data_IF_652865745908
#
_entry.id   IF_652865745908
#
_cell.length_a   1.000
_cell.length_b   1.000
_cell.length_c   1.000
_cell.angle_alpha   90.00
_cell.angle_beta   90.00
_cell.angle_gamma   90.00
#
_symmetry.space_group_name_H-M   'P 1'
#
loop_
_entity.id
_entity.type
_entity.pdbx_description
1 polymer ?
#
# COMPACT_ATOMS: atom_id res chain seq x y z
N UNK A 1 -13.98 15.35 12.05
CA UNK A 1 -14.51 15.81 10.70
C UNK A 1 -14.93 14.71 9.95
N UNK A 2 -15.77 14.28 9.17
CA UNK A 2 -15.87 12.93 8.29
C UNK A 2 -14.92 13.45 6.86
N UNK A 3 -14.06 12.88 6.78
CA UNK A 3 -13.17 12.82 5.90
C UNK A 3 -14.03 12.64 4.47
N UNK A 4 -14.72 13.13 3.11
CA UNK A 4 -15.42 12.62 1.98
C UNK A 4 -14.34 11.78 2.04
N UNK A 5 -14.69 10.75 1.36
CA UNK A 5 -14.36 9.41 1.08
C UNK A 5 -13.83 9.51 -0.90
N UNK A 6 -12.67 10.63 -0.93
CA UNK A 6 -12.43 10.95 -2.28
C UNK A 6 -11.66 9.65 -2.58
N UNK A 7 -12.51 8.54 -3.68
CA UNK A 7 -11.75 8.18 -4.70
C UNK A 7 -10.53 7.12 -4.97
N UNK A 8 -9.22 7.12 -3.68
CA UNK A 8 -8.74 6.11 -3.70
C UNK A 8 -8.25 5.83 -2.21
N UNK A 9 -8.39 5.22 -1.48
CA UNK A 9 -8.27 4.33 -0.51
C UNK A 9 -6.64 4.29 -0.32
N UNK A 10 -6.01 4.37 -1.48
CA UNK A 10 -4.74 3.77 -1.78
C UNK A 10 -3.80 4.75 -1.69
N UNK A 11 -2.57 5.10 -1.13
CA UNK A 11 -1.55 6.15 -1.13
C UNK A 11 -0.03 5.36 -0.90
N UNK A 12 0.80 6.03 -1.61
CA UNK A 12 2.10 5.72 -1.80
C UNK A 12 3.23 6.57 -1.18
N UNK A 13 3.71 5.86 -0.45
CA UNK A 13 4.83 6.51 0.64
C UNK A 13 5.76 7.18 -0.75
N UNK A 14 6.15 8.86 -0.26
CA UNK A 14 6.76 9.21 -0.73
C UNK A 14 8.82 8.12 -1.36
N UNK A 15 8.76 7.78 0.42
CA UNK A 15 9.98 7.38 0.02
C UNK A 15 10.23 6.27 -0.59
N UNK A 16 8.83 5.74 -0.95
CA UNK A 16 8.94 4.14 -1.78
C UNK A 16 9.45 4.31 -3.58
N UNK A 17 9.03 5.57 -3.68
CA UNK A 17 9.45 6.29 -4.99
C UNK A 17 11.23 6.38 -4.86
N UNK A 18 11.45 7.31 -3.65
CA UNK A 18 12.78 7.30 -3.80
C UNK A 18 14.11 5.96 -3.06
N UNK A 19 12.82 4.95 -3.16
CA UNK A 19 14.24 3.95 -2.90
C UNK A 19 13.58 2.70 -4.64
N UNK A 20 12.29 3.18 -4.99
CA UNK A 20 12.58 2.74 -6.38
C UNK A 20 14.21 3.17 -7.35
N UNK A 21 14.11 4.51 -7.24
CA UNK A 21 15.32 5.35 -7.82
C UNK A 21 16.39 4.64 -7.77
N UNK A 22 16.77 4.74 -5.83
CA UNK A 22 17.98 3.73 -5.61
C UNK A 22 18.51 2.45 -5.71
N UNK A 23 17.17 1.57 -6.20
CA UNK A 23 17.19 0.53 -6.65
C UNK A 23 17.72 0.52 -8.47
N UNK A 24 17.34 1.66 -9.20
CA UNK A 24 17.46 1.65 -10.49
C UNK A 24 19.19 2.06 -10.65
N UNK A 25 19.62 3.26 -9.71
CA UNK A 25 21.08 3.30 -9.74
C UNK A 25 21.70 2.08 -8.76
N UNK A 26 21.15 1.40 -8.77
CA UNK A 26 22.16 0.04 -7.62
C UNK A 26 22.01 -0.75 -8.69
N UNK A 27 21.25 -0.76 -9.68
CA UNK A 27 21.01 -2.41 -10.90
C UNK A 27 20.28 -3.42 -9.94
N UNK A 28 19.79 -3.28 -9.30
CA UNK A 28 18.50 -4.30 -8.22
C UNK A 28 17.22 -4.10 -9.05
N UNK A 29 17.42 -3.31 -9.25
CA UNK A 29 15.70 -2.90 -10.30
C UNK A 29 14.50 -3.78 -10.23
N UNK A 30 14.73 -5.03 -11.12
CA UNK A 30 14.22 -5.90 -10.78
C UNK A 30 14.07 -7.28 -9.37
N UNK A 31 14.41 -7.39 -8.42
CA UNK A 31 14.06 -7.66 -7.55
C UNK A 31 13.46 -6.71 -6.63
N UNK A 32 13.68 -5.41 -6.10
CA UNK A 32 12.98 -4.51 -5.79
C UNK A 32 11.64 -4.44 -6.27
N UNK A 33 11.07 -3.96 -7.49
CA UNK A 33 10.17 -3.90 -8.52
C UNK A 33 9.06 -5.33 -8.36
N UNK A 34 9.89 -6.66 -8.33
CA UNK A 34 9.27 -7.91 -7.96
C UNK A 34 8.86 -7.93 -6.56
N UNK A 35 9.55 -7.49 -5.59
CA UNK A 35 9.43 -7.25 -4.21
C UNK A 35 7.63 -6.40 -4.31
N UNK A 36 7.84 -5.01 -4.56
CA UNK A 36 7.01 -4.66 -4.78
C UNK A 36 5.35 -4.89 -5.42
N UNK A 37 5.58 -5.79 -6.70
CA UNK A 37 4.31 -6.28 -6.82
C UNK A 37 3.70 -7.12 -5.77
N UNK A 38 4.57 -7.80 -5.59
CA UNK A 38 4.17 -9.31 -4.10
C UNK A 38 3.33 -8.50 -3.59
N UNK A 39 4.42 -7.68 -2.96
CA UNK A 39 3.78 -6.50 -1.51
C UNK A 39 2.45 -6.17 -2.02
N UNK A 40 2.09 -5.51 -3.08
CA UNK A 40 0.84 -4.80 -3.66
C UNK A 40 0.21 -6.01 -3.69
N UNK A 41 0.40 -6.67 -4.35
CA UNK A 41 -1.06 -8.45 -4.23
C UNK A 41 -1.14 -8.83 -3.01
N UNK A 42 -0.28 -8.67 -2.31
CA UNK A 42 -0.50 -9.31 -0.91
C UNK A 42 -1.49 -8.30 -0.10
N UNK A 43 -1.23 -7.11 0.09
CA UNK A 43 -2.35 -6.16 0.29
C UNK A 43 -3.46 -6.18 -0.39
N UNK A 44 -3.78 -6.03 -1.21
CA UNK A 44 -4.76 -6.25 -2.21
C UNK A 44 -5.67 -7.42 -1.94
N UNK A 45 -5.03 -8.69 -1.40
CA UNK A 45 -5.81 -9.90 -0.42
C UNK A 45 -6.46 -9.33 0.71
N UNK A 46 -5.73 -8.74 1.75
CA UNK A 46 -6.15 -8.26 2.83
C UNK A 46 -7.43 -6.80 2.66
N UNK A 47 -7.16 -5.99 1.40
CA UNK A 47 -8.33 -4.54 0.77
C UNK A 47 -9.49 -6.08 0.51
N UNK A 48 -9.53 -7.23 -0.78
CA UNK A 48 -10.51 -8.01 -0.95
C UNK A 48 -11.03 -8.24 1.04
N UNK A 49 -10.59 -8.93 1.29
CA UNK A 49 -11.25 -9.31 2.40
C UNK A 49 -11.84 -8.41 3.38
N UNK A 50 -11.24 -7.56 3.56
CA UNK A 50 -11.51 -6.19 4.29
C UNK A 50 -13.20 -5.49 3.65
N UNK A 51 -13.09 -5.46 2.67
CA UNK A 51 -13.78 -5.35 1.75
C UNK A 51 -15.30 -6.39 1.32
N UNK A 52 -15.07 -7.43 1.17
CA UNK A 52 -15.87 -8.22 1.57
C UNK A 52 -16.49 -8.77 2.94
N UNK A 53 -16.41 -8.59 4.01
CA UNK A 53 -16.42 -8.68 5.15
C UNK A 53 -16.92 -7.22 5.82
N UNK A 54 -17.16 -5.95 4.97
CA UNK A 54 -17.55 -4.78 5.13
C UNK A 54 -16.72 -3.85 6.53
N UNK A 55 -15.57 -4.24 6.29
CA UNK A 55 -14.83 -3.38 7.58
C UNK A 55 -14.58 -2.18 6.78
N UNK A 56 -15.05 -1.00 8.00
CA UNK A 56 -14.41 0.34 7.33
C UNK A 56 -12.73 0.37 7.21
N UNK A 57 -12.46 0.60 5.97
CA UNK A 57 -11.04 0.77 5.51
C UNK A 57 -10.72 2.29 5.76
N UNK A 58 -10.03 2.64 6.68
CA UNK A 58 -9.47 4.32 6.69
C UNK A 58 -8.40 4.71 5.11
N UNK A 59 -7.29 4.04 5.31
CA UNK A 59 -6.81 4.25 4.30
C UNK A 59 -5.76 2.58 3.82
N UNK A 60 -5.13 2.87 2.69
CA UNK A 60 -4.14 1.44 2.50
C UNK A 60 -2.92 2.30 2.14
N UNK A 61 -1.54 2.17 2.80
CA UNK A 61 -0.47 2.71 2.48
C UNK A 61 0.46 1.71 2.21
N UNK A 62 1.35 2.23 0.94
CA UNK A 62 2.50 1.45 -0.02
C UNK A 62 3.58 2.05 0.75
N UNK A 63 4.60 1.20 1.53
CA UNK A 63 5.70 1.40 2.07
C UNK A 63 7.26 0.85 1.11
N UNK A 64 8.19 1.19 1.44
CA UNK A 64 9.45 0.31 0.10
C UNK A 64 9.41 -0.78 0.59
N UNK A 65 9.46 -1.25 1.81
CA UNK A 65 9.52 -2.36 2.99
C UNK A 65 8.46 -3.31 2.90
N UNK A 66 7.02 -3.08 2.35
CA UNK A 66 5.90 -3.38 3.15
C UNK A 66 4.67 -2.23 2.68
N UNK A 67 3.73 -3.13 2.74
CA UNK A 67 2.02 -2.11 2.73
C UNK A 67 1.44 -2.40 4.32
N UNK A 68 0.35 -1.31 4.18
CA UNK A 68 -0.28 -1.51 5.71
C UNK A 68 -2.14 -1.08 5.36
N UNK A 69 -2.84 -1.38 5.76
CA UNK A 69 -4.20 -2.02 5.24
C UNK A 69 -4.39 -0.99 7.11
N UNK A 70 -4.82 0.37 7.34
CA UNK A 70 -5.70 0.91 7.90
C UNK A 70 -6.74 0.52 8.12
N UNK A 71 -7.30 -0.19 9.18
CA UNK A 71 -9.36 -0.13 9.25
C UNK A 71 -9.60 0.90 10.33
N UNK A 72 -10.63 1.45 9.99
CA UNK A 72 -11.74 2.11 11.31
C UNK A 72 -12.32 1.08 12.30
N UNK A 73 -11.62 0.52 12.90
CA UNK A 73 -11.62 -0.76 13.61
C UNK A 73 -11.48 -0.31 14.79
N UNK A 74 -12.96 0.54 15.93
CA UNK A 74 -13.08 1.08 17.29
C UNK A 74 -11.98 1.46 17.63
N UNK A 75 -11.77 2.73 17.45
CA UNK A 75 -11.13 3.64 18.85
C UNK A 75 -11.38 2.89 20.20
#
# INVERSE_FOLDING_TARGET
MKSIKGWSDWYVHPFTLVYLFVSIVNNDFYRYFSALVIVCIHEYGHYYFAKKFKFEIDKVEIFPFGAFLSLNDFG
#
